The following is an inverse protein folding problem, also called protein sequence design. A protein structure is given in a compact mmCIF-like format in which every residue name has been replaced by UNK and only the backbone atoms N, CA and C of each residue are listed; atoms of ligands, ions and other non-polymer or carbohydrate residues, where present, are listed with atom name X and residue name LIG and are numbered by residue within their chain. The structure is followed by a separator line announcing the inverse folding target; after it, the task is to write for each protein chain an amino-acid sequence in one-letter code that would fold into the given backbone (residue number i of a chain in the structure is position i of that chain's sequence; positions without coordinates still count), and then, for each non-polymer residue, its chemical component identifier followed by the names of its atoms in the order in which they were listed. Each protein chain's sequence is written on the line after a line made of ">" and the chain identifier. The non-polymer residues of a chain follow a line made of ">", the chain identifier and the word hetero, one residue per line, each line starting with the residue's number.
data_IF_926536676126
#
_entry.id   IF_926536676126
#
_cell.length_a   1.000
_cell.length_b   1.000
_cell.length_c   1.000
_cell.angle_alpha   90.00
_cell.angle_beta   90.00
_cell.angle_gamma   90.00
#
_symmetry.space_group_name_H-M   'P 1'
#
loop_
_entity.id
_entity.type
_entity.pdbx_description
1 polymer ?
#
# COMPACT_ATOMS: atom_id res chain seq x y z
N UNK A 1 -1.38 30.76 18.07
CA UNK A 1 -0.77 30.29 17.06
C UNK A 1 -1.96 30.76 16.02
N UNK A 2 -1.55 30.99 15.22
CA UNK A 2 -2.52 30.83 14.22
C UNK A 2 -3.19 29.47 13.50
N UNK A 3 -4.42 29.67 13.16
CA UNK A 3 -5.08 28.18 12.42
C UNK A 3 -4.30 27.43 11.65
N UNK A 4 -3.40 28.33 10.61
CA UNK A 4 -2.72 27.43 9.63
C UNK A 4 -1.65 27.22 10.41
N UNK A 5 -0.76 27.27 11.29
CA UNK A 5 0.42 26.80 11.56
C UNK A 5 0.02 25.45 13.01
N UNK A 6 -1.61 25.02 13.36
CA UNK A 6 -2.11 24.22 13.78
C UNK A 6 -2.08 23.24 12.88
N UNK A 7 -2.77 23.29 11.72
CA UNK A 7 -3.28 22.45 10.54
C UNK A 7 -2.05 22.09 9.89
N UNK A 8 -0.61 22.65 9.71
CA UNK A 8 0.61 22.26 9.27
C UNK A 8 1.32 21.32 10.19
N UNK A 9 0.82 21.44 11.52
CA UNK A 9 1.47 20.91 12.88
C UNK A 9 1.01 19.31 12.18
N UNK A 10 -0.54 19.35 12.62
CA UNK A 10 -1.67 18.36 12.32
C UNK A 10 -1.28 17.45 10.97
N UNK A 11 -1.19 18.10 9.89
CA UNK A 11 -0.51 17.08 8.51
C UNK A 11 1.07 16.28 9.00
N UNK A 12 2.31 17.29 9.46
CA UNK A 12 3.04 16.32 9.31
C UNK A 12 2.68 15.41 10.84
N UNK A 13 2.53 15.55 11.31
CA UNK A 13 1.60 14.47 12.49
C UNK A 13 0.73 12.95 11.68
N UNK A 14 0.17 13.28 10.81
CA UNK A 14 -0.31 12.48 10.01
C UNK A 14 0.24 11.60 8.75
N UNK A 15 1.40 12.40 8.88
CA UNK A 15 2.34 12.08 7.76
C UNK A 15 3.21 11.14 8.17
N UNK A 16 3.68 11.85 9.29
CA UNK A 16 4.87 10.73 10.25
C UNK A 16 3.95 9.32 10.81
N UNK A 17 2.83 9.51 11.24
CA UNK A 17 1.96 8.38 11.67
C UNK A 17 2.02 7.44 10.14
N UNK A 18 1.59 7.99 9.12
CA UNK A 18 1.54 7.10 7.72
C UNK A 18 3.36 6.21 7.55
N UNK A 19 4.07 7.26 7.52
CA UNK A 19 5.28 6.27 7.40
C UNK A 19 5.83 5.55 8.63
N UNK A 20 5.50 5.51 10.05
CA UNK A 20 5.55 4.88 10.96
C UNK A 20 5.09 3.67 11.09
N UNK A 21 3.80 3.46 9.84
CA UNK A 21 2.95 2.00 9.68
C UNK A 21 2.51 1.65 10.83
N UNK A 22 2.75 0.03 11.03
CA UNK A 22 2.08 -0.31 12.37
C UNK A 22 2.85 -0.33 13.48
N UNK A 23 3.71 1.08 13.74
CA UNK A 23 4.87 1.59 14.89
C UNK A 23 5.58 0.48 14.95
N UNK A 24 6.80 1.38 16.26
CA UNK A 24 8.03 0.95 15.77
C UNK A 24 7.91 -0.82 15.81
N UNK A 25 7.72 -1.22 17.17
CA UNK A 25 7.46 -3.01 17.91
C UNK A 25 7.37 -3.70 16.57
N UNK A 26 6.43 -3.14 16.00
CA UNK A 26 5.75 -4.26 14.51
C UNK A 26 7.33 -4.30 13.18
N UNK A 27 7.80 -3.21 13.07
CA UNK A 27 8.99 -2.38 12.55
C UNK A 27 10.05 -3.53 13.01
N UNK A 28 10.41 -3.26 14.13
CA UNK A 28 11.32 -4.20 15.06
C UNK A 28 11.26 -5.36 14.62
N UNK A 29 10.16 -6.01 14.78
CA UNK A 29 9.71 -7.43 14.91
C UNK A 29 9.45 -8.00 13.24
N UNK A 30 9.75 -7.42 12.17
CA UNK A 30 9.57 -7.66 11.21
C UNK A 30 10.92 -7.35 10.67
N UNK A 31 12.06 -6.65 10.79
CA UNK A 31 13.25 -6.75 10.56
C UNK A 31 14.21 -7.82 11.37
N UNK A 32 13.76 -7.95 12.75
CA UNK A 32 14.11 -9.56 13.54
C UNK A 32 13.83 -10.81 12.85
N UNK A 33 12.65 -10.89 11.51
CA UNK A 33 12.90 -11.76 10.67
C UNK A 33 13.59 -11.85 9.51
N UNK A 34 14.94 -10.47 9.37
CA UNK A 34 15.14 -10.60 8.06
C UNK A 34 14.50 -9.72 6.59
N UNK A 35 13.41 -9.42 7.33
CA UNK A 35 12.13 -8.48 6.30
C UNK A 35 12.69 -7.06 6.48
N UNK A 36 12.80 -6.34 4.87
CA UNK A 36 12.46 -5.04 5.30
C UNK A 36 10.94 -4.89 5.06
N UNK A 37 10.66 -3.19 5.33
CA UNK A 37 9.16 -2.92 5.58
C UNK A 37 8.80 -2.14 4.09
N UNK A 38 7.37 -2.36 3.91
CA UNK A 38 6.98 -1.94 2.52
C UNK A 38 7.61 -0.79 1.99
N UNK A 39 7.93 0.22 3.00
CA UNK A 39 8.60 1.42 1.83
C UNK A 39 10.16 1.16 1.49
N UNK A 40 10.82 0.50 2.67
CA UNK A 40 12.15 0.18 2.20
C UNK A 40 12.14 -0.62 1.48
N UNK A 41 11.49 -1.41 1.10
CA UNK A 41 11.47 -2.35 -0.42
C UNK A 41 11.39 -1.17 -1.31
N UNK A 42 10.29 -0.10 -1.66
CA UNK A 42 9.98 0.50 -2.76
C UNK A 42 11.19 1.64 -2.81
N UNK A 43 11.78 2.06 -1.86
CA UNK A 43 12.87 2.39 -1.51
C UNK A 43 14.38 2.04 -2.44
N UNK A 44 14.10 0.88 -2.18
CA UNK A 44 15.32 -0.19 -2.42
C UNK A 44 15.17 -0.69 -4.22
N UNK A 45 13.95 -0.40 -4.75
CA UNK A 45 13.27 -1.09 -6.07
C UNK A 45 13.85 0.64 -6.80
N UNK A 46 12.97 1.62 -6.72
CA UNK A 46 13.65 2.56 -7.17
C UNK A 46 14.65 3.38 -7.07
N UNK A 47 14.91 4.23 -8.21
CA UNK A 47 16.08 4.81 -8.31
C UNK A 47 15.79 5.96 -7.09
N UNK A 48 17.00 6.60 -6.43
CA UNK A 48 17.29 7.08 -4.98
C UNK A 48 16.53 8.79 -5.91
N UNK A 49 15.22 9.14 -4.73
CA UNK A 49 14.65 10.27 -4.58
C UNK A 49 13.65 10.48 -5.76
N UNK A 50 13.25 9.11 -6.50
CA UNK A 50 12.25 9.27 -7.66
C UNK A 50 10.89 9.12 -7.03
N UNK A 51 10.55 8.20 -5.94
CA UNK A 51 9.64 7.80 -5.40
C UNK A 51 8.91 8.83 -4.94
N UNK A 52 7.18 8.93 -5.53
CA UNK A 52 6.12 9.91 -5.10
C UNK A 52 5.28 8.81 -4.92
N UNK A 53 5.08 9.09 -3.46
CA UNK A 53 4.43 8.36 -2.95
C UNK A 53 2.62 8.97 -2.88
N UNK A 54 1.52 8.61 -3.26
CA UNK A 54 0.29 8.68 -3.27
C UNK A 54 -0.85 7.57 -2.28
N UNK A 55 -1.74 9.19 -1.81
CA UNK A 55 -2.80 8.38 -0.99
C UNK A 55 -2.25 7.98 0.34
N UNK A 56 -1.31 8.37 0.54
CA UNK A 56 -0.22 8.28 2.17
C UNK A 56 -1.44 8.24 3.76
N UNK A 57 -2.23 8.96 3.14
CA UNK A 57 -3.21 9.89 3.81
C UNK A 57 -4.29 8.99 4.11
N UNK A 58 -4.87 8.05 3.28
CA UNK A 58 -5.96 7.40 2.98
C UNK A 58 -6.16 5.89 4.52
N UNK A 59 -7.65 6.16 5.00
CA UNK A 59 -7.90 5.28 6.12
C UNK A 59 -8.81 4.37 5.77
N UNK A 60 -8.88 3.32 6.53
CA UNK A 60 -10.06 2.48 6.34
C UNK A 60 -11.32 3.38 6.65
N UNK A 61 -12.55 2.60 6.23
CA UNK A 61 -13.63 3.09 6.35
C UNK A 61 -14.74 1.87 7.40
N UNK A 62 -14.11 1.02 7.98
CA UNK A 62 -15.06 -0.13 9.03
C UNK A 62 -15.19 0.56 10.08
N UNK A 63 -15.81 0.13 10.62
CA UNK A 63 -16.19 0.44 11.81
C UNK A 63 -16.76 -0.39 12.98
N UNK A 64 -16.62 -1.93 12.56
CA UNK A 64 -16.87 -2.82 13.29
C UNK A 64 -15.43 -3.65 14.01
N UNK A 65 -16.22 -4.13 14.67
CA UNK A 65 -14.90 -4.52 15.62
C UNK A 65 -13.99 -4.01 16.43
N UNK A 66 -14.39 -3.27 16.22
CA UNK A 66 -13.45 -1.35 17.07
C UNK A 66 -12.28 -1.24 16.03
N UNK A 67 -12.49 -1.01 14.76
CA UNK A 67 -11.59 -0.81 13.62
C UNK A 67 -11.81 0.50 13.71
N UNK A 68 -12.73 1.64 14.72
CA UNK A 68 -12.87 2.33 14.51
C UNK A 68 -11.59 3.73 15.32
N UNK A 69 -11.10 2.37 16.36
CA UNK A 69 -10.11 2.94 17.23
C UNK A 69 -9.04 2.79 16.81
N UNK A 70 -8.71 2.00 16.05
CA UNK A 70 -7.20 1.90 15.56
C UNK A 70 -7.19 2.24 13.99
N UNK A 71 -7.17 3.39 13.73
CA UNK A 71 -6.63 3.99 12.28
C UNK A 71 -5.43 4.18 11.97
N UNK A 72 -5.07 3.63 11.15
CA UNK A 72 -3.75 3.60 10.57
C UNK A 72 -3.69 4.28 9.16
N UNK A 73 -3.04 5.57 8.79
CA UNK A 73 -2.83 6.11 7.38
C UNK A 73 -2.09 5.09 6.50
N UNK A 74 -2.36 5.36 5.17
CA UNK A 74 -1.83 4.07 4.69
C UNK A 74 -2.73 3.28 4.06
N UNK A 75 -3.49 2.77 5.44
CA UNK A 75 -4.63 1.66 5.26
C UNK A 75 -4.05 0.04 4.74
N UNK A 76 -2.22 -0.13 5.53
CA UNK A 76 -1.47 -1.03 4.82
C UNK A 76 -0.99 -1.59 3.63
N UNK A 77 -1.02 -0.53 2.83
CA UNK A 77 0.06 -0.47 1.15
C UNK A 77 0.39 0.95 0.68
N UNK A 78 1.41 1.03 0.65
CA UNK A 78 2.30 2.32 -0.06
C UNK A 78 1.95 2.00 -1.47
N UNK A 79 1.83 2.96 -2.43
CA UNK A 79 1.52 3.39 -3.30
C UNK A 79 1.92 4.39 -3.82
N UNK A 80 2.49 4.28 -5.18
CA UNK A 80 2.63 5.34 -5.70
C UNK A 80 3.77 5.06 -6.92
N UNK A 81 4.54 5.97 -7.41
CA UNK A 81 5.33 5.78 -8.78
C UNK A 81 6.62 6.17 -8.83
N UNK A 82 7.44 5.66 -9.11
CA UNK A 82 9.10 6.31 -9.78
C UNK A 82 9.69 5.92 -10.92
N UNK A 83 11.26 5.97 -11.10
CA UNK A 83 11.80 5.66 -11.78
C UNK A 83 12.46 4.44 -11.52
N UNK A 84 13.00 3.31 -12.87
CA UNK A 84 14.46 2.09 -12.60
C UNK A 84 14.59 2.27 -13.98
N UNK A 85 15.83 3.04 -13.43
CA UNK A 85 17.15 3.57 -14.96
C UNK A 85 16.83 4.24 -15.35
N UNK A 86 16.30 5.16 -14.72
CA UNK A 86 15.42 6.58 -15.65
C UNK A 86 13.85 6.09 -16.16
N UNK A 87 13.47 5.32 -16.13
CA UNK A 87 12.20 4.58 -16.57
C UNK A 87 11.04 4.44 -15.76
N UNK A 88 10.43 5.27 -15.92
CA UNK A 88 9.07 5.20 -14.97
C UNK A 88 8.14 4.14 -14.83
N UNK A 89 7.72 3.63 -13.33
CA UNK A 89 6.81 2.46 -13.30
C UNK A 89 6.14 3.00 -12.31
N UNK A 90 4.86 2.33 -11.94
CA UNK A 90 4.00 2.27 -11.04
C UNK A 90 4.32 1.16 -10.22
N UNK A 91 4.40 1.46 -8.51
CA UNK A 91 4.65 0.28 -7.91
C UNK A 91 3.57 0.16 -6.48
N UNK A 92 3.09 -0.83 -5.98
CA UNK A 92 2.64 -0.86 -4.43
C UNK A 92 3.71 -1.68 -3.66
N UNK A 93 3.64 -1.52 -2.93
CA UNK A 93 4.13 -2.82 -1.53
C UNK A 93 3.00 -2.62 -0.46
N UNK A 94 2.58 -4.06 -0.33
CA UNK A 94 1.70 -4.21 0.85
C UNK A 94 2.42 -4.38 2.43
N UNK A 95 1.82 -3.63 3.44
CA UNK A 95 2.78 -3.68 4.71
C UNK A 95 2.38 -4.65 5.46
N UNK A 96 2.97 -5.51 5.90
CA UNK A 96 2.55 -6.43 6.78
C UNK A 96 3.02 -6.09 8.43
N UNK A 97 3.27 -4.71 8.59
CA UNK A 97 3.35 -4.20 10.41
C UNK A 97 1.63 -3.95 10.16
N UNK A 98 1.04 -3.45 9.25
CA UNK A 98 -0.54 -2.90 9.36
C UNK A 98 -1.19 -3.96 9.21
N UNK A 99 -1.70 -4.14 10.21
CA UNK A 99 -3.23 -5.50 9.93
C UNK A 99 -2.38 -6.55 9.33
N UNK A 100 -1.24 -7.08 9.43
CA UNK A 100 -0.94 -8.27 8.47
C UNK A 100 -0.78 -8.29 7.02
N UNK A 101 -0.29 -6.96 6.34
CA UNK A 101 -1.00 -6.36 5.27
C UNK A 101 -2.15 -6.75 4.62
N UNK A 102 -3.53 -7.24 5.50
CA UNK A 102 -4.18 -7.71 4.79
C UNK A 102 -5.01 -6.44 4.21
N UNK A 103 -5.62 -7.01 2.66
CA UNK A 103 -6.75 -6.28 2.03
C UNK A 103 -7.55 -5.55 2.25
N UNK A 104 -8.05 -4.24 3.12
CA UNK A 104 -9.38 -3.80 3.34
C UNK A 104 -9.85 -3.35 1.68
N UNK A 105 -11.09 -2.49 2.24
CA UNK A 105 -11.51 -2.03 0.63
C UNK A 105 -10.82 -0.60 0.39
N UNK A 106 -10.37 -0.27 1.29
CA UNK A 106 -9.33 1.40 1.12
C UNK A 106 -8.04 0.60 0.34
N UNK A 107 -7.40 -0.10 1.36
CA UNK A 107 -6.17 -0.99 0.63
C UNK A 107 -6.53 -1.21 -1.07
N UNK A 108 -7.70 -1.63 -1.00
CA UNK A 108 -7.53 -1.91 -2.80
C UNK A 108 -7.93 -0.81 -3.66
N UNK A 109 -8.60 -0.30 -2.79
CA UNK A 109 -8.64 1.31 -4.16
C UNK A 109 -7.68 2.06 -4.35
N UNK A 110 -6.69 1.63 -3.28
CA UNK A 110 -5.45 2.41 -3.48
C UNK A 110 -4.48 1.72 -4.51
N UNK A 111 -4.62 0.42 -4.63
CA UNK A 111 -4.03 -0.82 -5.58
C UNK A 111 -4.32 -0.33 -7.11
N UNK A 112 -6.15 -0.28 -6.94
CA UNK A 112 -6.64 0.16 -8.58
C UNK A 112 -6.24 1.30 -8.89
N UNK A 113 -6.43 2.30 -8.17
CA UNK A 113 -6.30 3.79 -8.90
C UNK A 113 -4.31 3.50 -9.20
N UNK A 114 -3.65 2.94 -8.48
CA UNK A 114 -1.79 2.87 -9.00
C UNK A 114 -2.19 1.91 -10.55
N UNK A 115 -3.09 0.97 -10.98
CA UNK A 115 -3.63 0.10 -12.10
C UNK A 115 -3.53 0.94 -13.03
N UNK A 116 -5.00 1.62 -12.73
CA UNK A 116 -5.52 2.66 -13.94
C UNK A 116 -4.46 3.74 -14.20
N UNK A 117 -3.40 4.10 -13.29
CA UNK A 117 -3.14 5.05 -13.87
C UNK A 117 -1.95 4.37 -14.97
N UNK A 118 -0.94 3.21 -14.72
CA UNK A 118 -0.38 2.50 -15.43
C UNK A 118 -1.13 2.37 -16.91
N UNK A 119 -2.01 1.71 -16.28
CA UNK A 119 -2.85 1.69 -17.81
C UNK A 119 -3.09 2.84 -18.38
N UNK A 120 -3.46 4.06 -17.98
CA UNK A 120 -3.57 5.53 -18.91
C UNK A 120 -2.33 5.55 -19.88
N UNK A 121 -1.19 5.57 -18.94
CA UNK A 121 0.66 6.33 -19.30
C UNK A 121 0.76 4.96 -19.82
N UNK A 122 0.44 3.81 -19.86
CA UNK A 122 1.34 2.87 -20.68
C UNK A 122 2.59 2.40 -20.04
N UNK A 123 2.66 2.46 -18.30
CA UNK A 123 4.07 2.06 -18.07
C UNK A 123 3.72 0.80 -16.47
N UNK A 124 4.77 0.20 -17.06
CA UNK A 124 4.79 -0.83 -16.19
C UNK A 124 4.62 -0.60 -14.55
N UNK A 125 3.49 -1.89 -13.90
CA UNK A 125 3.37 -1.97 -12.43
C UNK A 125 3.99 -2.98 -11.92
N UNK A 126 4.51 -2.88 -10.05
CA UNK A 126 5.07 -3.68 -9.89
C UNK A 126 4.49 -3.87 -8.31
N UNK A 127 4.01 -5.06 -8.30
CA UNK A 127 3.24 -5.54 -6.78
C UNK A 127 4.27 -6.10 -6.22
N UNK A 128 4.44 -5.66 -4.80
CA UNK A 128 5.10 -6.47 -3.29
C UNK A 128 4.68 -6.76 -2.83
N UNK A 129 4.14 -7.96 -2.73
CA UNK A 129 2.87 -8.90 -2.18
C UNK A 129 3.44 -9.83 -0.65
N UNK A 130 2.67 -9.05 0.33
CA UNK A 130 3.31 -9.63 1.71
C UNK A 130 2.07 -9.28 2.43
N UNK A 131 1.12 -10.34 2.63
CA UNK A 131 -0.20 -10.14 2.91
C UNK A 131 -0.99 -11.33 3.74
N UNK A 132 -1.49 -11.26 4.68
CA UNK A 132 -2.06 -12.72 5.15
C UNK A 132 -3.73 -12.25 4.25
N UNK A 133 -4.23 -11.88 3.58
CA UNK A 133 -5.03 -12.12 3.10
C UNK A 133 -6.07 -11.12 2.92
N UNK A 134 -7.18 -11.41 3.10
CA UNK A 134 -8.34 -10.53 2.57
C UNK A 134 -8.63 -10.15 4.43
N UNK A 135 -9.14 -8.90 4.24
CA UNK A 135 -9.56 -8.57 5.92
C UNK A 135 -10.71 -8.59 6.30
N UNK A 136 -10.37 -9.40 6.85
CA UNK A 136 -11.66 -10.05 7.63
C UNK A 136 -13.18 -9.63 8.42
N UNK A 137 -12.65 -8.47 8.77
CA UNK A 137 -12.99 -7.74 9.85
C UNK A 137 -13.89 -6.18 8.49
N UNK A 138 -13.46 -6.54 7.60
CA UNK A 138 -14.34 -5.65 6.39
C UNK A 138 -15.28 -6.66 5.36
N UNK A 139 -15.10 -7.69 5.56
CA UNK A 139 -16.31 -9.11 5.03
C UNK A 139 -16.07 -8.30 3.48
N UNK A 140 -17.32 -8.57 3.10
CA UNK A 140 -17.25 -8.10 1.78
C UNK A 140 -17.10 -7.23 1.20
N UNK A 141 -16.47 -6.09 1.33
CA UNK A 141 -15.85 -5.22 1.16
C UNK A 141 -14.68 -5.76 0.67
N UNK A 142 -13.89 -5.91 1.40
CA UNK A 142 -12.91 -6.81 1.24
C UNK A 142 -12.47 -7.43 -0.03
N UNK A 143 -13.35 -8.44 0.01
CA UNK A 143 -13.28 -9.30 -1.48
C UNK A 143 -13.82 -8.82 -2.36
N UNK A 144 -14.44 -7.67 -2.23
CA UNK A 144 -15.27 -6.60 -3.72
C UNK A 144 -13.70 -6.52 -3.88
N UNK A 145 -13.23 -5.86 -3.59
CA UNK A 145 -11.84 -4.97 -3.72
C UNK A 145 -10.68 -5.66 -4.38
N UNK A 146 -10.71 -7.27 -3.81
CA UNK A 146 -10.08 -8.49 -5.14
C UNK A 146 -10.37 -8.28 -6.02
N UNK A 147 -11.99 -8.27 -6.28
CA UNK A 147 -12.46 -8.38 -7.73
C UNK A 147 -11.81 -7.15 -8.54
N UNK A 148 -11.76 -5.83 -8.01
CA UNK A 148 -11.96 -4.60 -8.52
C UNK A 148 -10.49 -4.58 -9.15
N UNK A 149 -9.44 -5.44 -8.21
CA UNK A 149 -8.03 -5.35 -8.65
C UNK A 149 -8.41 -6.35 -9.92
N UNK A 150 -8.59 -7.72 -9.33
CA UNK A 150 -8.44 -8.69 -10.63
C UNK A 150 -9.03 -8.24 -12.34
N UNK A 151 -10.11 -7.84 -12.20
CA UNK A 151 -10.76 -7.11 -13.51
C UNK A 151 -9.68 -6.16 -13.78
N UNK A 152 -8.47 -5.29 -13.04
CA UNK A 152 -8.03 -4.50 -13.64
C UNK A 152 -6.60 -5.22 -14.19
N UNK A 153 -5.95 -5.92 -13.32
CA UNK A 153 -5.38 -7.05 -14.19
C UNK A 153 -5.74 -7.84 -15.44
N UNK A 154 -6.70 -8.49 -15.47
CA UNK A 154 -7.29 -8.89 -17.25
C UNK A 154 -6.93 -7.78 -17.84
N UNK A 155 -7.80 -6.67 -17.57
CA UNK A 155 -7.43 -5.61 -18.59
C UNK A 155 -6.16 -4.81 -18.79
N UNK A 156 -5.62 -5.23 -17.95
CA UNK A 156 -4.20 -4.79 -17.79
C UNK A 156 -2.95 -5.77 -18.96
N UNK A 157 -3.55 -6.99 -19.15
CA UNK A 157 -2.85 -7.87 -19.74
C UNK A 157 -2.99 -7.96 -21.26
N UNK A 158 -1.72 -8.07 -21.68
CA UNK A 158 -1.07 -7.77 -22.80
C UNK A 158 -0.97 -6.42 -23.18
N UNK A 159 -1.27 -5.24 -22.55
CA UNK A 159 -1.57 -4.10 -22.79
C UNK A 159 -0.09 -3.27 -21.74
N UNK A 160 -0.04 -3.60 -20.48
CA UNK A 160 1.38 -3.26 -19.96
C UNK A 160 1.97 -4.19 -19.21
N UNK A 161 3.45 -4.64 -18.83
CA UNK A 161 4.20 -5.35 -18.10
C UNK A 161 3.33 -5.42 -16.52
N UNK A 162 2.83 -6.19 -15.79
CA UNK A 162 2.49 -6.98 -14.59
C UNK A 162 3.56 -7.36 -13.76
N UNK A 163 4.30 -7.19 -13.06
CA UNK A 163 5.25 -7.96 -12.40
C UNK A 163 4.55 -7.86 -10.72
N UNK A 164 4.33 -9.15 -10.44
CA UNK A 164 4.00 -9.92 -8.72
C UNK A 164 5.40 -10.20 -8.09
N UNK A 165 5.74 -9.75 -7.29
CA UNK A 165 6.79 -9.88 -6.33
C UNK A 165 6.17 -10.65 -5.07
N UNK A 166 6.14 -11.71 -4.66
CA UNK A 166 5.72 -12.46 -3.40
C UNK A 166 6.94 -12.23 -2.36
N UNK A 167 6.53 -11.16 -1.63
CA UNK A 167 7.77 -11.37 -0.51
C UNK A 167 7.41 -11.66 0.85
N UNK A 168 6.32 -12.29 1.11
CA UNK A 168 5.20 -13.20 1.92
C UNK A 168 4.53 -14.00 2.30
N UNK A 169 3.87 -14.23 3.04
CA UNK A 169 2.65 -14.47 3.09
C UNK A 169 1.73 -14.16 1.93
N UNK A 170 1.57 -14.46 0.96
CA UNK A 170 0.05 -13.96 0.25
C UNK A 170 -1.07 -15.13 0.53
N UNK A 171 -2.07 -14.73 -0.25
CA UNK A 171 -3.41 -15.73 -0.18
C UNK A 171 -2.65 -16.93 -1.68
N UNK A 172 -2.14 -16.71 -2.59
CA UNK A 172 -1.92 -17.98 -3.64
C UNK A 172 -1.03 -18.99 -3.05
N UNK A 173 -0.37 -18.54 -1.63
CA UNK A 173 0.31 -19.75 -0.94
C UNK A 173 -0.53 -20.27 0.14
N UNK A 174 -1.78 -20.25 0.32
CA UNK A 174 -2.43 -20.92 0.80
C UNK A 174 -3.83 -21.55 0.61
#
# INVERSE_FOLDING_TARGET
>A
MSGTEERLKDLRNRKARSEAGGGQARVDAQHNRGKMTARERLELLLDDGSFQEMDALVEHRCRDFDMDKNVIPGDGVVTGHGTINGRQVFAFAQDFTVYGGSLGEMHGLKICKVLDMALKTGRPVIGMNDSGGARIQEGVASLGSYAEIFFRNVRASGVVPQISVIMGLSLIHI
#
